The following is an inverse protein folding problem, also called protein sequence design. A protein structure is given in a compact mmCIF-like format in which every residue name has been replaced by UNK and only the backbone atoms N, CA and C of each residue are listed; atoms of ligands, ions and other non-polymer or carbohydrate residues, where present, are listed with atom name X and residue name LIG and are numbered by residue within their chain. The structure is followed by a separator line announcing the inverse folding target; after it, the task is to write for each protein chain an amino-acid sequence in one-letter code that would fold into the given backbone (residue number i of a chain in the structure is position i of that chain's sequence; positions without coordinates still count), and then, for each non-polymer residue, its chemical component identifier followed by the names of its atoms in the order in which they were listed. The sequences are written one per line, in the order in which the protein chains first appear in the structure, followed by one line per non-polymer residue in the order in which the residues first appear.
data_IF_136168846165
#
_entry.id   IF_136168846165
#
_cell.length_a   1.000
_cell.length_b   1.000
_cell.length_c   1.000
_cell.angle_alpha   90.00
_cell.angle_beta   90.00
_cell.angle_gamma   90.00
#
_symmetry.space_group_name_H-M   'P 1'
#
loop_
_entity.id
_entity.type
_entity.pdbx_description
1 polymer ?
#
# COMPACT_ATOMS: atom_id res chain seq x y z
N UNK A 1 22.08 22.21 0.34
CA UNK A 1 20.59 21.23 0.27
C UNK A 1 20.52 21.33 1.57
N UNK A 2 19.22 21.19 1.89
CA UNK A 2 18.83 21.19 3.69
C UNK A 2 18.70 19.55 3.56
N UNK A 3 19.17 19.24 5.01
CA UNK A 3 19.28 17.60 5.52
C UNK A 3 17.84 17.14 5.31
N UNK A 4 16.38 17.80 5.29
CA UNK A 4 15.40 17.40 5.00
C UNK A 4 15.09 16.61 3.52
N UNK A 5 15.68 18.31 2.13
CA UNK A 5 15.58 18.10 1.03
C UNK A 5 16.09 16.30 0.70
N UNK A 6 17.60 16.18 1.32
CA UNK A 6 18.60 14.97 0.98
C UNK A 6 17.00 13.82 1.30
N UNK A 7 16.90 13.79 2.54
CA UNK A 7 15.95 12.22 2.97
C UNK A 7 14.55 12.66 2.17
N UNK A 8 13.75 13.65 1.45
CA UNK A 8 12.85 13.30 0.65
C UNK A 8 13.37 13.07 -0.73
N UNK A 9 14.13 13.25 -1.12
CA UNK A 9 15.07 13.00 -2.45
C UNK A 9 14.97 11.05 -2.49
N UNK A 10 15.51 11.16 -1.03
CA UNK A 10 15.67 9.14 -1.23
C UNK A 10 14.42 8.76 -0.93
N UNK A 11 13.56 9.06 -0.32
CA UNK A 11 12.67 8.20 -0.44
C UNK A 11 11.52 8.05 -1.63
N UNK A 12 11.87 9.42 -2.87
CA UNK A 12 10.86 9.99 -4.10
C UNK A 12 11.75 8.72 -4.94
N UNK A 13 13.13 8.58 -4.36
CA UNK A 13 13.69 7.37 -5.46
C UNK A 13 13.55 6.31 -5.51
N UNK A 14 13.45 5.87 -3.96
CA UNK A 14 13.00 4.56 -3.52
C UNK A 14 11.57 4.15 -4.06
N UNK A 15 10.63 5.03 -4.02
CA UNK A 15 9.42 5.00 -4.70
C UNK A 15 9.89 4.87 -6.14
N UNK A 16 10.30 5.50 -6.68
CA UNK A 16 10.63 5.48 -8.27
C UNK A 16 11.35 4.20 -8.63
N UNK A 17 12.07 3.76 -7.76
CA UNK A 17 12.68 2.06 -8.32
C UNK A 17 11.42 0.87 -8.04
N UNK A 18 10.66 1.38 -6.59
CA UNK A 18 9.85 0.16 -7.06
C UNK A 18 8.76 0.72 -8.06
N UNK A 19 8.04 1.77 -8.78
CA UNK A 19 7.55 1.82 -10.10
C UNK A 19 8.05 1.51 -11.67
N UNK A 20 9.70 1.70 -10.66
CA UNK A 20 10.04 0.87 -12.28
C UNK A 20 10.38 -0.80 -12.36
N UNK A 21 10.49 -1.46 -11.17
CA UNK A 21 10.30 -3.15 -11.01
C UNK A 21 8.42 -3.49 -10.99
N UNK A 22 7.37 -2.54 -11.02
CA UNK A 22 6.45 -2.54 -11.23
C UNK A 22 5.82 -2.51 -13.06
N UNK A 23 6.87 -1.75 -13.36
CA UNK A 23 6.65 -1.29 -15.40
C UNK A 23 7.34 -3.22 -15.54
N UNK A 24 8.37 -3.47 -15.29
CA UNK A 24 9.20 -4.43 -15.76
C UNK A 24 7.99 -5.64 -15.24
N UNK A 25 8.02 -6.01 -14.17
CA UNK A 25 6.91 -6.85 -13.99
C UNK A 25 6.03 -6.81 -15.41
N UNK A 26 5.19 -5.84 -15.48
CA UNK A 26 3.57 -5.46 -15.93
C UNK A 26 3.63 -6.24 -17.54
N UNK A 27 5.41 -5.54 -18.08
CA UNK A 27 5.55 -6.00 -19.51
C UNK A 27 6.22 -6.82 -19.43
N UNK A 28 6.64 -7.95 -18.30
CA UNK A 28 6.91 -9.26 -18.53
C UNK A 28 5.68 -10.22 -18.59
N UNK A 29 4.13 -9.50 -17.87
CA UNK A 29 2.89 -10.25 -18.20
C UNK A 29 2.51 -10.36 -19.27
N UNK A 30 2.67 -8.60 -20.35
CA UNK A 30 1.97 -8.41 -21.16
C UNK A 30 2.56 -9.33 -22.58
N UNK A 31 3.87 -9.35 -22.23
CA UNK A 31 4.88 -9.66 -22.82
C UNK A 31 4.62 -11.37 -23.57
N UNK A 32 3.55 -12.49 -22.67
CA UNK A 32 3.59 -13.38 -22.70
C UNK A 32 2.40 -13.81 -23.56
N UNK A 33 1.32 -12.68 -23.94
CA UNK A 33 0.16 -12.99 -24.61
C UNK A 33 -1.15 -13.34 -23.68
N UNK A 34 -0.66 -13.43 -22.49
CA UNK A 34 -1.72 -14.49 -21.50
C UNK A 34 -2.32 -13.08 -20.82
N UNK A 35 -2.69 -11.97 -21.41
CA UNK A 35 -3.40 -10.94 -20.96
C UNK A 35 -4.35 -10.34 -22.32
N UNK A 36 -5.40 -10.80 -22.20
CA UNK A 36 -6.72 -10.48 -22.95
C UNK A 36 -7.52 -9.46 -21.86
N UNK A 37 -7.20 -7.85 -22.10
CA UNK A 37 -7.67 -6.69 -21.63
C UNK A 37 -7.63 -6.54 -20.16
N UNK A 38 -7.99 -5.23 -19.72
CA UNK A 38 -7.74 -4.60 -18.55
C UNK A 38 -8.68 -5.40 -17.60
N UNK A 39 -8.94 -6.72 -17.29
CA UNK A 39 -9.86 -7.27 -16.02
C UNK A 39 -9.28 -8.46 -15.89
N UNK A 40 -7.84 -8.44 -16.10
CA UNK A 40 -7.44 -9.65 -15.24
C UNK A 40 -6.55 -8.74 -14.09
N UNK A 41 -6.67 -9.57 -13.23
CA UNK A 41 -6.76 -8.58 -11.75
C UNK A 41 -5.16 -8.51 -11.31
N UNK A 42 -4.63 -9.59 -12.30
CA UNK A 42 -3.57 -9.89 -11.76
C UNK A 42 -2.45 -8.57 -12.27
N UNK A 43 -2.96 -7.49 -13.74
CA UNK A 43 -2.27 -6.73 -14.49
C UNK A 43 -2.74 -5.37 -14.06
N UNK A 44 -4.20 -5.34 -13.26
CA UNK A 44 -4.99 -4.57 -12.88
C UNK A 44 -4.40 -3.85 -11.49
N UNK A 45 -3.94 -5.06 -10.79
CA UNK A 45 -3.49 -4.65 -9.84
C UNK A 45 -2.03 -3.98 -9.50
N UNK A 46 -1.04 -4.68 -10.89
CA UNK A 46 0.04 -3.31 -10.78
C UNK A 46 -0.32 -2.08 -11.53
N UNK A 47 -0.94 -2.26 -12.89
CA UNK A 47 -1.43 -1.50 -12.85
C UNK A 47 -1.71 0.28 -12.19
N UNK A 48 -2.81 0.04 -11.27
CA UNK A 48 -3.24 0.36 -10.15
C UNK A 48 -1.96 0.74 -8.85
N UNK A 49 -1.36 -0.18 -8.71
CA UNK A 49 -0.22 0.65 -7.83
C UNK A 49 0.51 1.31 -8.10
N UNK A 50 1.10 1.41 -9.76
CA UNK A 50 1.96 2.58 -10.21
C UNK A 50 1.35 3.87 -10.05
N UNK A 51 0.07 3.75 -10.86
CA UNK A 51 -0.66 5.27 -10.57
C UNK A 51 -1.00 5.51 -9.29
N UNK A 52 -0.73 5.00 -8.17
CA UNK A 52 -0.96 5.06 -6.77
C UNK A 52 -0.05 5.98 -6.19
N UNK A 53 1.55 4.80 -7.06
CA UNK A 53 2.85 5.59 -6.00
C UNK A 53 3.16 6.41 -7.24
N UNK A 54 3.17 6.74 -8.59
CA UNK A 54 3.48 8.24 -9.18
C UNK A 54 2.65 9.05 -8.84
N UNK A 55 1.42 9.00 -8.18
CA UNK A 55 0.44 10.10 -7.81
C UNK A 55 1.13 10.71 -6.67
N UNK A 56 1.32 9.91 -5.10
CA UNK A 56 2.07 9.92 -4.20
C UNK A 56 3.42 10.41 -4.29
N UNK A 57 3.97 10.11 -5.39
CA UNK A 57 5.70 10.51 -5.74
C UNK A 57 5.38 12.06 -6.46
N UNK A 58 4.37 12.75 -7.31
CA UNK A 58 3.88 13.56 -7.53
C UNK A 58 3.65 14.36 -6.85
N UNK A 59 2.71 14.25 -5.79
CA UNK A 59 2.40 15.11 -4.78
C UNK A 59 3.51 15.10 -3.54
N UNK A 60 4.97 14.71 -3.02
CA UNK A 60 5.85 14.39 -2.36
C UNK A 60 6.76 15.37 -3.21
N UNK A 61 6.62 15.63 -4.89
CA UNK A 61 7.80 16.56 -5.59
C UNK A 61 7.46 18.06 -5.23
N UNK A 62 6.00 18.14 -5.17
CA UNK A 62 5.40 19.29 -5.53
C UNK A 62 5.57 19.72 -3.87
N UNK A 63 5.42 18.80 -2.96
CA UNK A 63 5.49 19.32 -1.66
C UNK A 63 7.13 20.06 -0.71
N UNK A 64 7.61 19.35 -1.70
CA UNK A 64 9.60 19.19 -1.64
C UNK A 64 9.88 20.55 -2.51
N UNK A 65 9.48 20.92 -3.39
CA UNK A 65 10.01 21.61 -4.48
C UNK A 65 9.34 23.27 -4.17
N UNK A 66 7.72 23.05 -3.31
CA UNK A 66 6.95 23.87 -3.60
C UNK A 66 6.24 24.41 -2.49
N UNK A 67 6.39 23.57 -1.74
CA UNK A 67 4.84 23.97 -0.28
C UNK A 67 5.87 24.05 0.71
N UNK A 68 7.30 22.98 1.04
CA UNK A 68 7.57 22.71 2.56
C UNK A 68 8.21 23.66 2.75
N UNK A 69 9.13 24.72 2.31
CA UNK A 69 9.51 26.12 2.51
C UNK A 69 8.44 27.46 3.31
N UNK A 70 7.27 26.45 3.58
CA UNK A 70 6.05 27.65 3.92
C UNK A 70 5.80 29.00 3.37
N UNK A 71 6.77 29.59 2.48
CA UNK A 71 6.46 30.83 1.25
C UNK A 71 4.95 30.73 0.70
N UNK A 72 4.93 29.76 0.27
CA UNK A 72 3.76 29.31 -1.11
C UNK A 72 2.29 29.31 0.33
N UNK A 73 2.37 28.82 1.02
CA UNK A 73 1.25 28.11 2.59
C UNK A 73 0.83 29.86 2.77
N UNK A 74 1.80 30.93 3.03
CA UNK A 74 2.11 32.14 3.56
C UNK A 74 1.38 32.76 2.64
N UNK A 75 1.43 32.74 1.62
CA UNK A 75 0.56 33.38 0.15
C UNK A 75 -0.68 33.33 -0.16
N UNK A 76 -0.88 31.87 -0.16
CA UNK A 76 -2.01 31.33 -0.29
C UNK A 76 -3.19 31.27 0.56
N UNK A 77 -3.05 31.65 1.89
CA UNK A 77 -3.36 31.65 2.99
C UNK A 77 -3.35 32.64 4.01
N UNK A 78 -2.58 33.59 3.73
CA UNK A 78 -2.56 35.17 4.43
C UNK A 78 -2.12 35.05 5.58
N UNK A 79 -1.50 33.43 5.95
CA UNK A 79 -0.61 33.54 7.56
C UNK A 79 0.32 33.61 7.79
N UNK A 80 -0.08 34.70 8.67
CA UNK A 80 1.37 35.64 9.17
C UNK A 80 2.27 34.64 10.56
N UNK A 81 1.40 33.59 11.22
CA UNK A 81 2.19 32.84 12.53
C UNK A 81 3.30 31.76 11.65
N UNK A 82 4.29 31.93 12.19
CA UNK A 82 4.91 30.65 12.15
C UNK A 82 4.66 29.28 12.81
N UNK A 83 4.21 29.12 13.42
CA UNK A 83 3.54 28.14 13.78
C UNK A 83 2.43 27.72 13.47
N UNK A 84 1.14 28.65 12.57
CA UNK A 84 0.20 28.33 12.03
C UNK A 84 1.00 27.75 10.42
N UNK A 85 1.83 27.82 10.24
CA UNK A 85 2.33 27.46 8.80
C UNK A 85 2.71 26.09 8.99
N UNK A 86 3.73 26.09 10.19
CA UNK A 86 3.81 24.80 10.31
C UNK A 86 3.01 23.28 10.62
N UNK A 87 1.89 23.82 11.14
CA UNK A 87 0.74 23.08 11.45
C UNK A 87 0.13 22.74 10.20
N UNK A 88 -0.38 23.94 9.20
CA UNK A 88 -0.67 23.81 7.87
C UNK A 88 0.13 22.38 7.29
N UNK A 89 1.82 22.74 6.71
CA UNK A 89 2.90 21.50 6.29
C UNK A 89 2.84 20.23 6.91
N UNK A 90 2.58 20.43 8.04
CA UNK A 90 2.41 18.95 8.79
C UNK A 90 0.92 18.26 8.31
N UNK A 91 -0.40 18.94 8.51
CA UNK A 91 -1.44 18.10 7.95
C UNK A 91 -1.43 17.98 6.61
N UNK A 92 -0.59 19.23 5.69
CA UNK A 92 -0.72 18.25 4.08
C UNK A 92 -0.03 17.31 3.68
N UNK A 93 1.09 17.37 4.55
CA UNK A 93 2.19 16.22 4.57
C UNK A 93 1.48 14.85 4.91
N UNK A 94 0.70 15.17 5.85
CA UNK A 94 -0.60 14.20 6.81
C UNK A 94 -1.59 13.61 5.51
N UNK A 95 -1.86 14.27 4.69
CA UNK A 95 -2.85 14.32 4.44
C UNK A 95 -2.57 13.19 2.87
N UNK A 96 -1.46 13.89 2.79
CA UNK A 96 -0.69 12.84 1.36
C UNK A 96 -0.30 11.43 1.68
N UNK A 97 0.25 11.13 2.79
CA UNK A 97 1.18 10.23 3.56
C UNK A 97 -0.66 9.20 3.70
N UNK A 98 -1.73 9.75 4.21
CA UNK A 98 -2.70 9.03 4.87
C UNK A 98 -4.00 8.43 3.25
N UNK A 99 -3.56 9.48 2.26
CA UNK A 99 -4.36 9.08 0.95
C UNK A 99 -3.37 7.77 0.24
N UNK A 100 -2.22 7.93 0.32
CA UNK A 100 -1.65 6.52 0.15
C UNK A 100 -1.86 5.28 0.81
N UNK A 101 -1.59 5.58 1.98
CA UNK A 101 -1.94 4.25 2.33
C UNK A 101 -3.06 3.87 2.60
N UNK A 102 -4.41 4.38 2.33
CA UNK A 102 -5.50 3.91 2.40
C UNK A 102 -5.72 3.38 0.59
N UNK A 103 -5.58 4.33 -0.16
CA UNK A 103 -5.72 3.92 -1.54
C UNK A 103 -5.12 2.19 -1.72
N UNK A 104 -3.82 2.36 -1.07
CA UNK A 104 -3.02 1.47 -1.07
C UNK A 104 -3.61 0.02 -0.17
N UNK A 105 -4.16 0.09 0.77
CA UNK A 105 -4.82 -0.55 1.76
C UNK A 105 -5.69 -1.17 0.84
N UNK A 106 -6.30 -0.31 0.37
CA UNK A 106 -8.15 -0.81 -0.80
C UNK A 106 -7.71 -1.67 -1.74
N UNK A 107 -6.67 -0.95 -2.31
CA UNK A 107 -5.88 -1.62 -4.15
C UNK A 107 -5.30 -3.91 -3.03
N UNK A 108 -4.58 -3.67 -2.75
CA UNK A 108 -4.59 -5.04 -1.69
C UNK A 108 -6.05 -5.74 -1.40
N UNK A 109 -6.85 -5.12 -0.62
CA UNK A 109 -7.83 -5.67 0.07
C UNK A 109 -9.00 -5.97 -1.28
N UNK A 110 -8.83 -5.52 -2.29
CA UNK A 110 -9.98 -5.85 -3.69
C UNK A 110 -8.99 -6.72 -4.46
N UNK A 111 -7.32 -6.81 -4.24
CA UNK A 111 -7.02 -8.00 -5.16
C UNK A 111 -7.08 -9.17 -4.26
N UNK A 112 -7.08 -9.54 -2.89
CA UNK A 112 -7.40 -10.63 -2.21
C UNK A 112 -8.28 -11.13 -2.63
N UNK A 113 -10.18 -10.08 -2.38
CA UNK A 113 -11.09 -10.40 -2.60
C UNK A 113 -11.38 -10.97 -3.86
N UNK A 114 -11.05 -10.60 -5.07
CA UNK A 114 -10.54 -11.45 -6.40
C UNK A 114 -10.16 -12.79 -6.31
N UNK A 115 -8.63 -12.49 -6.07
CA UNK A 115 -8.02 -13.84 -5.82
C UNK A 115 -9.27 -15.12 -5.25
N UNK A 116 -9.66 -14.58 -3.60
CA UNK A 116 -10.52 -15.26 -3.20
C UNK A 116 -11.52 -15.82 -3.74
N UNK A 117 -12.40 -15.19 -4.46
CA UNK A 117 -13.38 -15.41 -5.34
C UNK A 117 -13.34 -16.31 -6.14
N UNK A 118 -12.26 -16.38 -6.47
CA UNK A 118 -11.47 -17.18 -8.08
C UNK A 118 -11.09 -18.67 -7.29
N UNK A 119 -10.57 -18.48 -6.19
CA UNK A 119 -10.57 -20.18 -5.54
C UNK A 119 -11.12 -20.42 -5.02
N UNK A 120 -11.98 -19.69 -4.43
CA UNK A 120 -13.14 -20.24 -3.45
C UNK A 120 -14.40 -19.89 -4.18
N UNK A 121 -14.95 -20.89 -5.15
CA UNK A 121 -16.12 -19.99 -5.95
C UNK A 121 -17.83 -20.48 -4.97
N UNK A 122 -18.04 -21.62 -4.07
CA UNK A 122 -18.81 -21.47 -3.30
C UNK A 122 -18.61 -20.32 -2.18
N UNK A 123 -17.77 -19.55 -1.80
CA UNK A 123 -17.30 -18.82 -0.21
C UNK A 123 -17.97 -17.83 -0.97
N UNK A 124 -19.29 -17.08 0.48
CA UNK A 124 -19.52 -15.72 0.26
C UNK A 124 -18.01 -15.09 0.48
N UNK A 125 -17.41 -14.08 -0.30
CA UNK A 125 -16.66 -12.90 0.00
C UNK A 125 -16.99 -11.64 0.69
N UNK A 126 -17.84 -12.04 1.79
CA UNK A 126 -18.09 -10.99 2.59
C UNK A 126 -17.32 -11.18 3.83
N UNK A 127 -16.66 -11.93 4.22
CA UNK A 127 -15.92 -12.32 4.89
C UNK A 127 -14.64 -11.48 5.36
N UNK A 128 -14.32 -10.67 6.28
CA UNK A 128 -13.53 -10.14 7.12
C UNK A 128 -12.31 -10.01 6.47
N UNK A 129 -11.21 -8.90 5.98
CA UNK A 129 -10.22 -8.89 5.31
C UNK A 129 -9.05 -10.01 5.86
N UNK A 130 -9.12 -10.03 7.41
CA UNK A 130 -7.94 -10.70 7.61
C UNK A 130 -8.20 -12.48 7.69
N UNK A 131 -9.58 -13.22 7.75
CA UNK A 131 -9.36 -14.50 7.13
C UNK A 131 -9.77 -14.54 5.60
N UNK A 132 -9.80 -13.70 4.58
CA UNK A 132 -9.21 -14.03 3.34
C UNK A 132 -7.50 -14.11 2.93
N UNK A 133 -7.23 -12.84 3.43
CA UNK A 133 -5.81 -13.06 3.70
C UNK A 133 -5.16 -14.63 4.05
N UNK A 134 -5.70 -15.04 4.91
CA UNK A 134 -5.28 -15.90 5.79
C UNK A 134 -5.52 -17.47 4.69
N UNK A 135 -6.61 -17.52 4.51
CA UNK A 135 -7.19 -18.59 3.38
C UNK A 135 -6.11 -18.60 2.20
N UNK A 136 -6.12 -17.52 1.36
CA UNK A 136 -5.19 -17.40 0.50
C UNK A 136 -3.94 -17.56 0.76
N UNK A 137 -3.58 -17.27 2.00
CA UNK A 137 -1.65 -17.40 2.24
C UNK A 137 -1.30 -19.00 2.52
N UNK A 138 -2.49 -20.06 2.96
CA UNK A 138 -2.74 -21.33 3.11
C UNK A 138 -2.72 -21.91 2.43
N UNK A 139 -3.65 -21.39 0.66
CA UNK A 139 -3.87 -21.93 -0.31
C UNK A 139 -3.08 -22.42 -1.13
N UNK A 140 -1.85 -21.00 -1.26
CA UNK A 140 -0.33 -20.70 -1.51
C UNK A 140 0.82 -21.41 -0.96
N UNK A 141 0.61 -22.31 0.43
CA UNK A 141 1.65 -22.55 1.24
C UNK A 141 2.70 -21.36 1.48
N UNK A 142 1.93 -20.12 1.97
CA UNK A 142 2.80 -18.66 2.38
C UNK A 142 2.64 -18.86 3.66
N UNK A 143 3.88 -18.73 4.78
CA UNK A 143 3.61 -18.65 5.95
C UNK A 143 3.32 -17.54 6.70
N UNK A 144 2.54 -17.34 7.77
CA UNK A 144 2.00 -16.64 8.19
C UNK A 144 3.05 -15.51 9.04
N UNK A 145 4.00 -16.03 9.56
CA UNK A 145 5.34 -15.46 9.98
C UNK A 145 6.04 -14.91 9.19
N UNK A 146 6.20 -14.87 7.84
CA UNK A 146 6.80 -14.51 6.98
C UNK A 146 6.41 -12.85 7.26
N UNK A 147 7.27 -12.00 6.36
CA UNK A 147 7.55 -10.16 6.09
C UNK A 147 6.41 -10.25 5.12
N UNK A 148 5.85 -10.83 4.16
CA UNK A 148 4.58 -10.66 3.86
C UNK A 148 3.62 -10.68 4.80
N UNK A 149 3.47 -11.16 5.84
CA UNK A 149 2.36 -11.12 6.38
C UNK A 149 2.37 -10.13 7.46
N UNK A 150 3.95 -9.83 7.57
CA UNK A 150 3.53 -8.74 8.88
C UNK A 150 3.65 -7.26 7.92
N UNK A 151 4.02 -7.22 6.92
CA UNK A 151 3.73 -6.18 5.81
C UNK A 151 1.94 -5.92 6.27
N UNK A 152 1.43 -6.96 5.12
CA UNK A 152 -0.05 -6.98 5.65
C UNK A 152 -1.08 -6.20 7.04
N UNK A 153 -0.19 -7.23 7.87
CA UNK A 153 -0.64 -6.88 9.51
C UNK A 153 -0.38 -5.29 9.74
N UNK A 154 0.63 -4.66 9.28
CA UNK A 154 1.24 -3.05 9.89
C UNK A 154 -0.01 -2.38 9.21
N UNK A 155 0.07 -2.64 7.65
CA UNK A 155 -0.45 -2.20 6.58
C UNK A 155 -2.31 -1.94 7.43
N UNK A 156 -2.76 -2.87 7.62
CA UNK A 156 -3.99 -2.80 8.13
C UNK A 156 -4.15 -2.21 9.51
N UNK A 157 -3.54 -2.32 10.33
CA UNK A 157 -3.29 -1.62 11.63
C UNK A 157 -2.64 -0.15 11.46
N UNK A 158 -2.24 0.32 10.42
CA UNK A 158 -1.59 2.12 10.24
C UNK A 158 -3.17 2.40 9.71
N UNK A 159 -4.04 1.59 8.47
CA UNK A 159 -5.29 2.17 8.27
C UNK A 159 -6.35 1.76 9.75
N UNK A 160 -6.06 0.93 11.05
CA UNK A 160 -7.05 1.18 11.50
C UNK A 160 -6.82 2.51 12.20
N UNK A 161 -5.50 2.77 12.70
CA UNK A 161 -5.22 4.57 12.69
C UNK A 161 -6.20 5.47 12.39
N UNK A 162 -5.47 5.38 10.86
CA UNK A 162 -5.80 6.40 10.14
C UNK A 162 -7.98 6.71 10.64
N UNK A 163 -8.58 5.75 10.10
CA UNK A 163 -9.57 5.90 10.63
C UNK A 163 -10.36 6.49 11.87
N UNK A 164 -9.37 5.91 12.68
CA UNK A 164 -9.51 6.83 14.23
C UNK A 164 -9.02 7.93 14.75
N UNK A 165 -8.77 8.57 13.59
CA UNK A 165 -8.52 10.39 13.92
C UNK A 165 -6.35 9.95 13.98
N UNK A 166 -5.85 8.65 14.05
CA UNK A 166 -4.39 8.80 14.51
C UNK A 166 -4.39 7.78 15.24
N UNK A 167 -5.49 7.20 16.20
CA UNK A 167 -5.20 6.09 17.43
C UNK A 167 -5.85 4.93 16.96
N UNK A 168 -4.75 4.13 17.15
CA UNK A 168 -5.00 3.05 16.87
C UNK A 168 -6.20 2.64 18.12
N UNK A 169 -7.12 1.57 17.43
CA UNK A 169 -8.62 0.66 18.87
C UNK A 169 -8.73 -0.15 17.98
N UNK A 170 -8.68 -1.35 18.87
CA UNK A 170 -8.70 -2.61 19.04
C UNK A 170 -9.37 -3.29 20.21
N UNK A 171 -9.87 -4.51 20.40
CA UNK A 171 -10.05 -5.12 21.76
C UNK A 171 -9.07 -5.91 22.02
N UNK A 172 -8.04 -6.00 21.61
CA UNK A 172 -6.66 -6.10 21.87
C UNK A 172 -5.90 -5.04 22.39
N UNK A 173 -5.42 -5.15 23.92
CA UNK A 173 -4.73 -4.13 24.63
C UNK A 173 -3.24 -3.65 24.12
N UNK A 174 -3.02 -4.63 23.16
CA UNK A 174 -1.32 -3.98 22.47
C UNK A 174 -0.95 -5.62 21.45
N UNK A 175 -0.58 -4.41 20.21
CA UNK A 175 0.01 -5.24 19.30
C UNK A 175 2.02 -5.06 18.95
N UNK A 176 2.36 -6.15 18.79
CA UNK A 176 3.67 -5.75 18.37
C UNK A 176 4.26 -7.03 17.38
N UNK A 177 4.75 -6.12 16.47
CA UNK A 177 5.19 -7.20 14.99
C UNK A 177 6.61 -6.66 15.17
N UNK A 178 7.12 -7.90 14.87
CA UNK A 178 9.04 -7.51 14.55
C UNK A 178 8.94 -7.75 12.73
N UNK A 179 9.18 -6.55 12.16
CA UNK A 179 9.42 -6.53 10.62
C UNK A 179 10.71 -5.84 10.11
N UNK A 180 11.27 -6.60 9.37
CA UNK A 180 12.38 -5.93 9.14
C UNK A 180 13.48 -5.50 9.99
N UNK A 181 13.83 -6.16 11.25
CA UNK A 181 14.45 -5.91 12.27
C UNK A 181 13.84 -4.94 12.80
N UNK A 182 12.64 -4.54 12.49
CA UNK A 182 11.72 -2.88 13.66
C UNK A 182 11.18 -3.58 14.34
N UNK A 183 11.28 -2.83 15.35
CA UNK A 183 9.59 -3.65 16.29
C UNK A 183 8.53 -2.37 15.87
N UNK A 184 7.47 -2.67 15.56
CA UNK A 184 6.28 -1.75 15.33
C UNK A 184 5.16 -2.35 16.27
N UNK A 185 4.60 -1.34 17.07
CA UNK A 185 3.79 -1.64 18.54
C UNK A 185 2.65 -0.54 18.02
N UNK A 186 1.13 -1.66 18.43
CA UNK A 186 0.06 -0.79 18.37
C UNK A 186 -0.46 -0.89 19.73
N UNK A 187 -0.72 0.09 20.42
CA UNK A 187 -1.46 0.07 21.94
C UNK A 187 -2.56 0.58 21.83
N UNK A 188 -3.50 -0.01 22.51
CA UNK A 188 -5.13 0.86 22.31
C UNK A 188 -5.27 2.31 22.77
N UNK A 189 -5.76 2.72 22.10
CA UNK A 189 -6.15 4.07 22.72
C UNK A 189 -4.66 4.78 22.51
N UNK A 190 -3.53 4.61 21.59
CA UNK A 190 -2.76 5.18 21.63
C UNK A 190 -2.19 5.89 20.06
N UNK A 191 -1.53 6.86 19.77
CA UNK A 191 -0.70 6.99 18.24
C UNK A 191 0.66 5.93 18.38
N UNK A 192 0.93 5.80 17.04
CA UNK A 192 2.07 4.79 17.04
C UNK A 192 3.15 6.25 15.78
N UNK A 193 4.20 5.49 15.91
CA UNK A 193 5.37 5.40 15.27
C UNK A 193 5.52 4.60 13.89
N UNK A 194 4.87 3.53 13.72
CA UNK A 194 4.99 2.16 12.24
C UNK A 194 4.92 3.06 10.67
N UNK A 195 4.26 4.12 10.60
CA UNK A 195 3.51 4.99 9.56
C UNK A 195 4.61 6.32 8.89
N UNK A 196 6.18 5.69 9.52
CA UNK A 196 6.99 5.96 8.40
C UNK A 196 7.42 5.62 7.32
N UNK A 197 8.16 6.87 6.66
CA UNK A 197 8.37 6.20 5.02
C UNK A 197 8.90 5.30 4.89
N UNK A 198 10.23 5.30 5.83
CA UNK A 198 11.15 4.11 5.54
C UNK A 198 10.02 2.37 5.79
N UNK A 199 9.57 2.48 6.51
CA UNK A 199 8.72 1.19 6.91
C UNK A 199 7.44 1.39 5.28
N UNK A 200 6.79 2.14 5.63
CA UNK A 200 5.82 2.59 4.96
C UNK A 200 6.40 1.34 3.42
N UNK A 201 7.45 1.96 2.43
CA UNK A 201 8.86 1.58 1.76
C UNK A 201 8.56 0.08 1.58
N UNK A 202 9.56 0.00 2.63
CA UNK A 202 9.09 -1.80 3.02
C UNK A 202 8.53 -2.31 2.94
N UNK A 203 7.30 -1.83 3.18
CA UNK A 203 5.61 -2.37 3.16
C UNK A 203 5.31 -2.89 1.60
N UNK A 204 5.58 -1.72 1.07
CA UNK A 204 5.50 -1.59 -0.06
C UNK A 204 5.98 -2.56 -1.47
N UNK A 205 7.40 -2.47 -1.09
CA UNK A 205 8.34 -3.27 -1.67
C UNK A 205 7.92 -5.09 -1.34
N UNK A 206 7.42 -5.18 -0.09
CA UNK A 206 7.09 -6.77 0.60
C UNK A 206 5.89 -6.99 -0.32
N UNK A 207 4.72 -6.17 -1.05
CA UNK A 207 3.55 -6.02 -0.88
C UNK A 207 3.76 -6.76 -2.97
N UNK A 208 4.53 -6.02 -3.36
CA UNK A 208 5.09 -5.94 -4.46
C UNK A 208 5.60 -7.94 -5.06
N UNK A 209 5.90 -8.12 -4.11
CA UNK A 209 6.63 -9.55 -4.17
C UNK A 209 6.08 -10.34 -3.91
N UNK A 210 5.14 -9.94 -2.57
CA UNK A 210 3.95 -11.02 -2.44
C UNK A 210 3.37 -10.89 -3.53
N UNK A 211 2.66 -10.18 -4.24
CA UNK A 211 1.50 -10.48 -5.57
C UNK A 211 2.21 -10.75 -6.60
N UNK A 212 3.65 -10.49 -6.72
CA UNK A 212 4.64 -11.54 -7.96
C UNK A 212 4.13 -12.90 -7.78
N UNK A 213 4.95 -13.64 -6.42
CA UNK A 213 4.30 -14.94 -5.42
C UNK A 213 3.32 -15.23 -6.22
N UNK A 214 2.26 -14.66 -5.64
CA UNK A 214 1.02 -15.20 -5.87
C UNK A 214 0.68 -15.25 -7.19
N UNK A 215 1.01 -14.42 -7.94
CA UNK A 215 0.44 -14.30 -9.72
C UNK A 215 1.33 -15.41 -10.18
N UNK A 216 2.33 -15.88 -10.36
CA UNK A 216 2.80 -16.88 -10.44
C UNK A 216 2.96 -18.30 -10.13
N UNK A 217 2.33 -18.79 -8.72
CA UNK A 217 1.57 -19.77 -8.41
C UNK A 217 0.45 -20.07 -9.01
N UNK A 218 -0.47 -18.77 -9.22
CA UNK A 218 -1.54 -19.47 -9.63
C UNK A 218 -1.63 -19.45 -11.09
N UNK A 219 -0.37 -18.10 -11.80
CA UNK A 219 -0.39 -19.23 -13.46
C UNK A 219 -0.15 -20.32 -13.32
N UNK A 220 0.89 -20.92 -12.61
CA UNK A 220 1.22 -22.68 -12.69
C UNK A 220 -0.40 -23.36 -12.71
N UNK A 221 -1.38 -22.89 -12.02
CA UNK A 221 -2.99 -23.21 -12.62
C UNK A 221 -3.50 -22.65 -13.47
N UNK A 222 -2.76 -23.82 -14.95
CA UNK A 222 -3.17 -22.89 -16.33
C UNK A 222 -4.56 -22.78 -16.94
N UNK A 223 -5.44 -22.48 -15.89
CA UNK A 223 -6.83 -22.50 -16.07
C UNK A 223 -7.67 -21.11 -15.27
N UNK A 224 -7.02 -19.69 -15.35
CA UNK A 224 -7.29 -18.73 -14.70
C UNK A 224 -8.17 -18.14 -15.56
N UNK A 225 -8.46 -18.23 -17.14
CA UNK A 225 -9.16 -17.44 -17.98
C UNK A 225 -10.68 -18.41 -17.91
N UNK A 226 -10.49 -19.80 -17.05
CA UNK A 226 -11.94 -20.25 -16.78
C UNK A 226 -12.11 -19.81 -15.48
N UNK A 227 -11.55 -19.18 -14.92
CA UNK A 227 -11.83 -19.25 -12.96
C UNK A 227 -12.38 -17.46 -13.48
N UNK A 228 -12.10 -16.64 -14.69
CA UNK A 228 -13.09 -15.77 -14.89
C UNK A 228 -13.98 -15.69 -16.17
N UNK A 229 -15.09 -16.49 -16.12
CA UNK A 229 -15.83 -16.42 -17.04
C UNK A 229 -16.08 -14.86 -17.31
N UNK A 230 -15.67 -14.35 -18.06
CA UNK A 230 -16.61 -13.13 -19.43
C UNK A 230 -18.12 -13.27 -19.16
N UNK A 231 -18.69 -12.66 -18.10
CA UNK A 231 -20.28 -12.21 -18.39
C UNK A 231 -19.51 -11.17 -19.58
N UNK A 232 -20.04 -11.37 -20.81
CA UNK A 232 -20.60 -10.62 -21.50
C UNK A 232 -21.60 -10.33 -21.16
N UNK A 233 -22.03 -8.56 -21.15
CA UNK A 233 -23.39 -8.07 -21.51
C UNK A 233 -24.42 -8.26 -22.00
#
# INVERSE_FOLDING_TARGET
MDTSDMIFSDYIQNLEQIRKRISDITDKYDMKGDIKNGDDVRYSFFNQLYRIIMSYNFGLVDFVRNISGGKKVKELFNVESASETSAILLDFFGFLKNGFIYSLSTLIENYFRSIYRTLFTDKNAQKEFYEIRKEVFEHFNLLKDSDYWKALSILSNIRNCIHNNGIYISRQSYIKIEYHGKINIFRNGEAHESASLDNIISVVNDIVSLVEIINEKAGYAKDISALFPIKKP
#
